data_IF_001765358299
#
_entry.id   IF_001765358299
#
_cell.length_a   1.000
_cell.length_b   1.000
_cell.length_c   1.000
_cell.angle_alpha   90.00
_cell.angle_beta   90.00
_cell.angle_gamma   90.00
#
_symmetry.space_group_name_H-M   'P 1'
#
loop_
_entity.id
_entity.type
_entity.pdbx_description
1 polymer ?
#
# COMPACT_ATOMS: atom_id res chain seq x y z
N UNK A 1 38.83 103.30 57.12
CA UNK A 1 37.72 103.48 56.73
C UNK A 1 37.13 102.41 56.41
N UNK A 2 36.35 101.67 57.72
CA UNK A 2 35.84 100.54 57.91
C UNK A 2 34.78 100.10 56.41
N UNK A 3 34.64 99.21 55.99
CA UNK A 3 33.85 98.63 55.07
C UNK A 3 33.37 97.48 55.72
N UNK A 4 32.10 97.74 56.02
CA UNK A 4 31.48 96.33 56.60
C UNK A 4 31.00 95.13 55.50
N UNK A 5 32.12 93.84 55.21
CA UNK A 5 31.20 93.04 54.03
C UNK A 5 29.74 92.71 54.75
N UNK A 6 28.98 92.45 54.12
CA UNK A 6 27.45 91.55 54.70
C UNK A 6 27.76 90.22 53.63
N UNK A 7 27.63 88.96 54.60
CA UNK A 7 27.89 88.26 53.64
C UNK A 7 26.22 87.63 53.76
N UNK A 8 25.85 87.07 52.47
CA UNK A 8 24.21 86.77 51.91
C UNK A 8 24.21 85.14 51.67
N UNK A 9 24.32 84.70 53.39
CA UNK A 9 24.11 82.78 53.17
C UNK A 9 23.14 82.28 52.37
N UNK A 10 23.28 81.79 51.59
CA UNK A 10 21.40 81.32 50.44
C UNK A 10 21.54 79.46 51.28
N UNK A 11 20.53 79.74 51.93
CA UNK A 11 20.37 78.07 52.11
C UNK A 11 19.26 77.44 50.73
N UNK A 12 19.64 76.94 50.51
CA UNK A 12 19.76 75.91 48.87
C UNK A 12 18.78 74.74 49.86
N UNK A 13 17.34 74.50 49.78
CA UNK A 13 16.49 73.41 50.95
C UNK A 13 16.83 72.74 49.38
N UNK A 14 17.36 71.27 49.42
CA UNK A 14 16.78 70.27 48.43
C UNK A 14 16.29 69.38 48.94
N UNK A 15 14.78 69.80 48.22
CA UNK A 15 13.69 68.46 48.00
C UNK A 15 14.20 67.43 47.46
N UNK A 16 14.13 66.26 48.96
CA UNK A 16 14.18 65.19 48.39
C UNK A 16 13.04 64.38 47.51
N UNK A 17 13.03 63.90 46.11
CA UNK A 17 12.29 63.16 45.76
C UNK A 17 12.47 62.27 46.61
N UNK A 18 11.96 61.24 47.09
CA UNK A 18 11.46 59.89 46.95
C UNK A 18 11.10 59.22 46.55
N UNK A 19 11.91 58.48 44.96
CA UNK A 19 11.10 57.71 44.17
C UNK A 19 10.80 56.16 45.16
N UNK A 20 9.76 56.26 44.92
CA UNK A 20 8.97 55.23 45.25
C UNK A 20 9.37 54.16 44.09
N UNK A 21 10.08 53.47 44.28
CA UNK A 21 10.40 51.76 43.73
C UNK A 21 9.74 50.87 43.66
N UNK A 22 8.57 50.92 43.44
CA UNK A 22 7.71 50.37 42.97
C UNK A 22 8.32 48.93 42.30
N UNK A 23 8.07 47.99 43.53
CA UNK A 23 8.80 46.66 43.53
C UNK A 23 7.42 46.01 42.60
N UNK A 24 7.43 46.03 41.10
CA UNK A 24 7.14 45.46 40.24
C UNK A 24 8.00 43.71 40.66
N UNK A 25 6.86 42.80 41.26
CA UNK A 25 7.05 41.30 41.00
C UNK A 25 7.10 40.94 39.99
N UNK A 26 8.05 40.78 39.39
CA UNK A 26 8.47 40.15 38.05
C UNK A 26 7.92 38.23 38.43
N UNK A 27 6.58 38.31 38.70
CA UNK A 27 6.00 36.71 37.88
C UNK A 27 6.84 36.33 36.79
N UNK A 28 8.28 36.42 37.52
CA UNK A 28 9.27 35.65 36.25
C UNK A 28 8.79 34.23 36.70
N UNK A 29 7.99 33.43 35.61
CA UNK A 29 8.08 32.19 35.77
C UNK A 29 8.98 31.60 35.51
N UNK A 30 9.65 30.80 36.60
CA UNK A 30 11.16 30.00 36.62
C UNK A 30 11.30 29.41 35.25
N UNK A 31 11.23 29.73 34.29
CA UNK A 31 12.16 28.89 32.80
C UNK A 31 12.64 27.67 33.26
N UNK A 32 11.84 26.99 32.85
CA UNK A 32 12.21 25.46 33.21
C UNK A 32 13.09 25.63 31.56
N UNK A 33 14.29 25.53 31.91
CA UNK A 33 15.43 25.41 30.38
C UNK A 33 14.70 23.78 29.67
N UNK A 34 14.51 23.55 28.57
CA UNK A 34 14.09 22.46 27.84
C UNK A 34 15.31 21.97 27.88
N UNK A 35 15.11 20.12 28.02
CA UNK A 35 16.26 19.40 27.97
C UNK A 35 16.84 19.86 26.52
N UNK A 36 17.91 19.35 26.28
CA UNK A 36 18.49 19.23 24.99
C UNK A 36 18.58 18.07 24.22
N UNK A 37 17.39 18.35 23.47
CA UNK A 37 17.12 17.22 22.78
C UNK A 37 17.89 17.02 21.81
N UNK A 38 18.38 15.54 21.78
CA UNK A 38 19.16 14.65 20.84
C UNK A 38 18.48 14.49 20.09
N UNK A 39 18.28 15.00 18.75
CA UNK A 39 17.11 14.24 17.74
C UNK A 39 18.01 13.30 16.91
N UNK A 40 17.71 11.78 17.20
CA UNK A 40 17.91 10.56 16.95
C UNK A 40 17.51 10.11 15.91
N UNK A 41 15.98 10.76 15.92
CA UNK A 41 15.13 9.63 14.67
C UNK A 41 15.53 10.51 13.35
N UNK A 42 15.47 10.02 12.02
CA UNK A 42 15.53 10.43 10.88
C UNK A 42 14.44 11.24 10.41
N UNK A 43 14.79 12.12 10.39
CA UNK A 43 13.32 13.12 9.82
C UNK A 43 13.19 13.86 8.46
N UNK A 44 14.27 13.17 7.25
CA UNK A 44 14.07 12.95 6.17
C UNK A 44 12.95 12.22 5.65
N UNK A 45 12.36 12.15 4.41
CA UNK A 45 10.97 12.25 3.53
C UNK A 45 11.70 11.42 2.29
N UNK A 46 11.96 10.29 2.54
CA UNK A 46 12.82 10.05 0.93
C UNK A 46 11.93 9.69 -0.55
N UNK A 47 10.71 9.07 0.05
CA UNK A 47 9.44 9.11 -1.22
C UNK A 47 8.93 10.30 -1.37
N UNK A 48 8.77 11.44 -0.45
CA UNK A 48 7.94 12.46 -0.82
C UNK A 48 6.39 12.09 -0.47
N UNK A 49 6.29 11.50 0.50
CA UNK A 49 4.66 10.83 0.60
C UNK A 49 4.38 11.82 1.91
N UNK A 50 4.81 12.73 2.90
CA UNK A 50 4.50 13.27 3.52
C UNK A 50 4.73 13.37 5.06
N UNK A 51 5.26 11.72 5.34
CA UNK A 51 5.21 10.66 6.28
C UNK A 51 7.08 11.01 6.04
N UNK A 52 7.57 11.12 7.95
CA UNK A 52 9.32 11.19 7.62
C UNK A 52 9.54 9.36 8.30
N UNK A 53 10.60 9.31 7.80
CA UNK A 53 11.20 7.77 7.76
C UNK A 53 11.38 7.55 8.98
N UNK A 54 11.70 8.04 10.09
CA UNK A 54 11.28 7.58 11.84
C UNK A 54 9.91 7.28 11.60
N UNK A 55 9.06 7.51 11.30
CA UNK A 55 7.35 7.28 11.14
C UNK A 55 6.60 6.11 10.44
N UNK A 56 7.75 6.52 9.24
CA UNK A 56 6.92 5.96 7.55
C UNK A 56 7.21 3.89 7.67
N UNK A 57 6.25 3.49 7.78
CA UNK A 57 5.99 1.97 7.25
C UNK A 57 6.25 1.46 6.01
N UNK A 58 6.21 2.38 4.83
CA UNK A 58 5.77 2.53 3.79
C UNK A 58 6.82 3.19 2.59
N UNK A 59 8.19 2.81 3.28
CA UNK A 59 8.95 3.84 2.21
C UNK A 59 8.93 4.17 1.11
N UNK A 60 8.40 3.29 0.29
CA UNK A 60 7.86 3.36 -1.33
C UNK A 60 7.14 3.61 -1.81
N UNK A 61 6.08 4.34 -0.92
CA UNK A 61 4.68 5.21 -1.40
C UNK A 61 4.75 5.81 -2.69
N UNK A 62 3.98 5.52 -3.37
CA UNK A 62 4.05 6.75 -4.85
C UNK A 62 3.24 7.96 -4.35
N UNK A 63 4.28 9.10 -5.01
CA UNK A 63 3.98 10.19 -4.79
C UNK A 63 2.52 10.83 -5.38
N UNK A 64 1.98 11.74 -4.31
CA UNK A 64 0.52 12.02 -4.71
C UNK A 64 -0.51 10.87 -4.06
N UNK A 65 -0.35 10.09 -3.26
CA UNK A 65 -1.10 8.96 -2.59
C UNK A 65 -2.28 9.43 -1.92
N UNK A 66 -2.94 8.60 -1.21
CA UNK A 66 -3.74 9.07 -0.32
C UNK A 66 -3.32 8.22 0.92
N UNK A 67 -2.48 8.97 1.85
CA UNK A 67 -2.17 8.11 2.58
C UNK A 67 -2.53 7.95 4.09
N UNK A 68 -1.86 7.17 4.70
CA UNK A 68 -2.49 6.71 6.20
C UNK A 68 -1.32 8.00 7.03
N UNK A 69 -1.49 8.06 8.35
CA UNK A 69 -0.90 8.47 9.49
C UNK A 69 0.59 7.69 9.81
N UNK A 70 0.69 6.52 9.17
CA UNK A 70 1.97 5.90 8.93
C UNK A 70 2.77 5.91 7.52
N UNK A 71 2.93 6.48 6.38
CA UNK A 71 3.08 6.35 5.35
C UNK A 71 2.16 5.66 4.34
N UNK A 72 1.97 4.63 4.45
CA UNK A 72 0.94 3.87 4.29
C UNK A 72 -0.11 4.04 3.06
N UNK A 73 -0.38 3.93 1.66
CA UNK A 73 -1.13 4.23 0.77
C UNK A 73 -2.47 3.74 1.08
N UNK A 74 -3.74 4.52 0.98
CA UNK A 74 -4.61 4.02 0.57
C UNK A 74 -5.54 3.32 -0.70
N UNK A 75 -5.93 1.82 -0.60
CA UNK A 75 -5.66 1.32 -1.78
C UNK A 75 -7.19 0.91 -2.32
N UNK A 76 -7.85 1.37 -3.27
CA UNK A 76 -8.90 0.74 -3.33
C UNK A 76 -9.14 -0.59 -3.76
N UNK A 77 -9.76 -1.21 -3.03
CA UNK A 77 -9.54 -2.87 -3.61
C UNK A 77 -10.77 -2.71 -4.83
N UNK A 78 -10.82 -2.57 -5.65
CA UNK A 78 -11.55 -3.11 -7.21
C UNK A 78 -12.23 -4.44 -6.65
N UNK A 79 -13.34 -4.52 -6.94
CA UNK A 79 -13.60 -6.23 -6.37
C UNK A 79 -14.45 -6.35 -7.49
N UNK A 80 -13.99 -6.95 -8.70
CA UNK A 80 -13.41 -7.33 -9.91
C UNK A 80 -12.44 -8.40 -9.30
N UNK A 81 -12.71 -9.29 -8.42
CA UNK A 81 -11.41 -10.23 -8.49
C UNK A 81 -11.71 -11.12 -10.18
N UNK A 82 -10.30 -10.54 -10.59
CA UNK A 82 -9.78 -11.48 -11.51
C UNK A 82 -9.86 -13.07 -11.52
N UNK A 83 -10.58 -13.83 -12.01
CA UNK A 83 -10.54 -14.94 -11.96
C UNK A 83 -10.86 -15.37 -13.39
N UNK A 84 -9.94 -16.50 -13.62
CA UNK A 84 -10.63 -17.25 -14.64
C UNK A 84 -11.68 -19.01 -14.31
N UNK A 85 -12.45 -19.36 -15.57
CA UNK A 85 -12.95 -20.25 -15.06
C UNK A 85 -12.95 -21.29 -16.57
N UNK A 86 -11.74 -21.62 -16.67
CA UNK A 86 -11.62 -22.46 -18.43
C UNK A 86 -12.34 -24.13 -17.81
N UNK A 87 -13.36 -24.60 -18.81
CA UNK A 87 -13.41 -25.24 -19.49
C UNK A 87 -12.91 -26.83 -20.32
N UNK A 88 -12.71 -27.80 -20.06
CA UNK A 88 -12.02 -28.77 -20.96
C UNK A 88 -13.23 -29.94 -21.33
N UNK A 89 -12.25 -30.44 -22.71
CA UNK A 89 -12.71 -31.44 -23.23
C UNK A 89 -12.53 -32.70 -21.97
N UNK A 90 -13.60 -33.70 -22.75
CA UNK A 90 -12.81 -35.25 -21.67
C UNK A 90 -11.57 -35.50 -22.58
N UNK A 91 -10.79 -36.04 -21.69
CA UNK A 91 -9.52 -36.38 -21.53
C UNK A 91 -8.42 -35.93 -22.39
N UNK A 92 -9.11 -34.43 -22.25
CA UNK A 92 -7.90 -33.27 -22.97
C UNK A 92 -7.35 -32.19 -21.98
N UNK A 93 -6.35 -31.22 -22.50
CA UNK A 93 -5.30 -30.26 -21.45
C UNK A 93 -6.03 -29.09 -22.69
N UNK A 94 -5.80 -29.30 -24.05
CA UNK A 94 -5.94 -28.11 -24.89
C UNK A 94 -7.09 -27.08 -24.37
N UNK A 95 -6.67 -26.20 -24.32
CA UNK A 95 -7.45 -25.03 -23.73
C UNK A 95 -8.24 -24.17 -25.24
N UNK A 96 -9.33 -24.25 -25.30
CA UNK A 96 -10.71 -23.97 -25.90
C UNK A 96 -10.39 -22.52 -26.55
N UNK A 97 -10.53 -22.22 -27.63
CA UNK A 97 -10.27 -20.87 -28.37
C UNK A 97 -11.06 -19.88 -27.83
N UNK A 98 -11.88 -20.25 -27.07
CA UNK A 98 -12.92 -19.14 -26.18
C UNK A 98 -12.62 -18.92 -25.40
N UNK A 99 -11.41 -19.09 -24.18
CA UNK A 99 -11.22 -18.95 -23.23
C UNK A 99 -9.64 -17.88 -23.66
N UNK A 100 -9.37 -18.53 -24.98
CA UNK A 100 -7.80 -17.62 -25.11
C UNK A 100 -7.70 -16.07 -24.96
N UNK A 101 -8.79 -15.50 -25.07
CA UNK A 101 -8.94 -13.47 -25.03
C UNK A 101 -8.67 -13.75 -23.50
N UNK A 102 -9.70 -14.41 -22.61
CA UNK A 102 -9.92 -14.24 -21.01
C UNK A 102 -8.63 -14.46 -20.48
N UNK A 103 -7.88 -15.38 -20.92
CA UNK A 103 -5.95 -15.51 -20.01
C UNK A 103 -5.08 -14.57 -20.67
N UNK A 104 -5.67 -13.72 -21.93
CA UNK A 104 -4.65 -12.49 -22.57
C UNK A 104 -5.16 -11.31 -21.18
N UNK A 105 -6.19 -11.19 -21.09
CA UNK A 105 -6.63 -9.81 -20.47
C UNK A 105 -6.39 -10.54 -19.05
N UNK A 106 -6.16 -11.67 -18.54
CA UNK A 106 -5.69 -11.89 -17.17
C UNK A 106 -4.23 -11.71 -17.09
N UNK A 107 -3.64 -11.94 -18.24
CA UNK A 107 -2.12 -11.45 -18.14
C UNK A 107 -1.54 -10.22 -18.29
N UNK A 108 -2.44 -9.24 -19.15
CA UNK A 108 -2.37 -7.79 -19.21
C UNK A 108 -2.76 -7.16 -17.48
N UNK A 109 -3.36 -7.77 -17.07
CA UNK A 109 -3.98 -6.99 -16.09
C UNK A 109 -2.58 -7.73 -15.05
N UNK A 110 -2.34 -8.93 -15.01
CA UNK A 110 -1.25 -9.40 -13.86
C UNK A 110 -0.02 -8.34 -14.40
N UNK A 111 0.33 -8.13 -15.71
CA UNK A 111 1.59 -7.21 -16.18
C UNK A 111 1.48 -5.86 -15.72
N UNK A 112 0.24 -4.82 -15.83
CA UNK A 112 -0.44 -4.18 -15.11
C UNK A 112 -0.03 -3.84 -13.83
N UNK A 113 -0.05 -5.03 -12.74
CA UNK A 113 -0.11 -4.49 -11.38
C UNK A 113 1.43 -6.13 -11.28
N UNK A 114 2.28 -5.85 -11.00
CA UNK A 114 3.28 -6.63 -10.08
C UNK A 114 3.35 -7.24 -8.96
N UNK A 115 3.02 -6.58 -8.37
CA UNK A 115 2.22 -6.97 -7.08
C UNK A 115 1.68 -8.22 -6.90
N UNK A 116 0.76 -8.37 -7.94
CA UNK A 116 0.12 -9.65 -8.35
C UNK A 116 0.26 -10.75 -8.35
N UNK A 117 0.10 -12.17 -8.06
CA UNK A 117 0.18 -13.36 -8.31
C UNK A 117 -0.76 -14.14 -9.21
N UNK A 118 -0.72 -15.33 -9.53
CA UNK A 118 -2.25 -15.94 -9.54
C UNK A 118 -1.57 -17.58 -9.38
N UNK A 119 -3.00 -17.98 -8.69
CA UNK A 119 -2.86 -19.47 -8.44
C UNK A 119 -3.99 -20.20 -9.00
N UNK A 120 -3.40 -20.94 -9.98
CA UNK A 120 -4.24 -21.72 -10.78
C UNK A 120 -4.31 -23.23 -10.51
N UNK A 121 -5.63 -23.88 -9.87
CA UNK A 121 -6.09 -25.37 -9.69
C UNK A 121 -6.49 -25.44 -10.95
N UNK A 122 -6.23 -26.79 -11.13
CA UNK A 122 -6.67 -27.97 -11.99
C UNK A 122 -7.83 -28.98 -11.31
N UNK A 123 -8.67 -29.29 -11.84
CA UNK A 123 -9.88 -29.87 -11.42
C UNK A 123 -9.99 -31.24 -12.59
N UNK A 124 -10.38 -32.37 -12.56
CA UNK A 124 -10.62 -33.83 -12.95
C UNK A 124 -12.29 -34.14 -13.40
N UNK A 125 -12.94 -35.29 -13.97
CA UNK A 125 -14.25 -36.14 -13.49
C UNK A 125 -14.05 -36.39 -12.74
N UNK A 126 -14.88 -37.14 -11.82
CA UNK A 126 -14.18 -38.82 -11.35
C UNK A 126 -14.60 -39.76 -12.28
N UNK A 127 -14.62 -39.78 -13.65
CA UNK A 127 -14.46 -40.75 -15.01
C UNK A 127 -12.70 -41.25 -14.39
N UNK A 128 -12.29 -42.47 -14.65
CA UNK A 128 -11.00 -42.99 -14.87
C UNK A 128 -10.37 -43.57 -13.76
N UNK A 129 -9.05 -43.31 -13.55
CA UNK A 129 -8.18 -43.50 -11.94
C UNK A 129 -7.72 -42.45 -11.59
N UNK A 130 -7.35 -42.04 -10.56
CA UNK A 130 -7.21 -41.22 -9.66
C UNK A 130 -6.03 -40.68 -9.95
N UNK A 131 -5.09 -41.60 -10.38
CA UNK A 131 -3.59 -40.81 -10.79
C UNK A 131 -4.22 -40.47 -12.30
N UNK A 132 -4.80 -41.15 -12.96
CA UNK A 132 -4.88 -40.97 -14.41
C UNK A 132 -5.74 -38.95 -13.95
N UNK A 133 -6.84 -38.90 -13.60
CA UNK A 133 -7.56 -37.52 -13.02
C UNK A 133 -6.10 -36.67 -12.48
N UNK A 134 -5.54 -36.99 -11.19
CA UNK A 134 -4.34 -35.73 -11.02
C UNK A 134 -3.32 -35.47 -11.84
N UNK A 135 -2.94 -36.18 -12.89
CA UNK A 135 -1.83 -36.28 -13.90
C UNK A 135 -2.28 -35.05 -14.84
N UNK A 136 -3.83 -35.78 -15.67
CA UNK A 136 -4.86 -34.93 -16.52
C UNK A 136 -5.21 -33.72 -15.72
N UNK A 137 -5.50 -33.37 -14.72
CA UNK A 137 -5.66 -31.92 -13.68
C UNK A 137 -4.48 -31.08 -13.39
N UNK A 138 -3.22 -31.58 -13.14
CA UNK A 138 -1.77 -30.97 -13.66
C UNK A 138 -1.43 -30.44 -14.99
N UNK A 139 -1.44 -31.21 -16.07
CA UNK A 139 -1.54 -30.97 -17.55
C UNK A 139 -2.37 -29.82 -17.73
N UNK A 140 -3.48 -29.76 -17.37
CA UNK A 140 -4.55 -28.68 -17.70
C UNK A 140 -4.31 -27.28 -17.02
N UNK A 141 -3.76 -27.24 -16.07
CA UNK A 141 -3.08 -26.62 -15.32
C UNK A 141 -1.82 -25.72 -15.95
N UNK A 142 -1.06 -26.81 -16.12
CA UNK A 142 0.68 -26.63 -17.00
C UNK A 142 0.00 -25.61 -18.23
N UNK A 143 -0.95 -26.27 -18.93
CA UNK A 143 -1.13 -25.36 -20.29
C UNK A 143 -2.11 -24.47 -20.33
N UNK A 144 -2.83 -23.59 -19.26
CA UNK A 144 -2.71 -22.10 -18.71
C UNK A 144 -1.62 -21.35 -18.49
N UNK A 145 -0.77 -21.85 -17.50
CA UNK A 145 0.96 -21.43 -16.89
C UNK A 145 1.12 -21.06 -18.04
N UNK A 146 1.40 -22.24 -19.08
CA UNK A 146 1.82 -21.67 -20.56
C UNK A 146 1.57 -20.84 -21.19
N UNK A 147 0.24 -20.65 -21.51
CA UNK A 147 -0.14 -19.55 -22.47
C UNK A 147 -0.23 -18.13 -21.38
N UNK A 148 -0.12 -18.18 -20.30
CA UNK A 148 0.41 -16.66 -19.33
C UNK A 148 1.50 -16.02 -19.58
N UNK A 149 2.66 -17.66 -19.76
CA UNK A 149 3.65 -17.23 -19.79
C UNK A 149 4.34 -16.27 -21.51
N UNK A 150 3.52 -16.98 -22.16
CA UNK A 150 3.48 -16.44 -23.88
C UNK A 150 3.46 -14.82 -23.91
N UNK A 151 1.98 -14.05 -22.62
CA UNK A 151 1.44 -13.40 -22.58
C UNK A 151 2.29 -12.42 -21.64
N UNK A 152 3.58 -12.70 -21.38
CA UNK A 152 4.45 -11.85 -20.71
C UNK A 152 4.38 -12.21 -19.15
N UNK A 153 3.67 -12.73 -18.55
CA UNK A 153 3.68 -13.24 -16.93
C UNK A 153 4.87 -14.02 -16.64
N UNK A 154 5.60 -13.39 -15.41
CA UNK A 154 6.78 -13.82 -14.94
C UNK A 154 6.62 -15.27 -14.08
N UNK A 155 7.35 -16.08 -14.23
CA UNK A 155 6.79 -18.17 -13.56
C UNK A 155 6.85 -17.79 -12.34
N UNK A 156 7.36 -17.28 -11.71
CA UNK A 156 7.43 -16.76 -10.55
C UNK A 156 5.97 -16.19 -10.01
N UNK A 157 5.45 -15.45 -10.46
CA UNK A 157 4.41 -15.30 -10.00
C UNK A 157 3.34 -16.22 -10.48
N UNK A 158 3.55 -17.46 -10.79
CA UNK A 158 2.48 -18.31 -11.38
C UNK A 158 2.51 -19.20 -10.43
N UNK A 159 1.57 -19.95 -9.19
CA UNK A 159 1.49 -21.23 -8.79
C UNK A 159 0.42 -21.96 -9.46
N UNK A 160 0.56 -23.49 -9.66
CA UNK A 160 -0.04 -24.12 -10.07
C UNK A 160 -0.65 -24.93 -9.02
N UNK A 161 -1.69 -25.97 -9.01
CA UNK A 161 -1.93 -27.09 -8.05
C UNK A 161 -3.13 -27.93 -9.13
N UNK A 162 -2.77 -29.18 -8.81
CA UNK A 162 -3.63 -29.90 -9.45
C UNK A 162 -4.64 -30.76 -8.49
N UNK A 163 -5.97 -31.22 -8.15
CA UNK A 163 -6.04 -31.52 -7.74
C UNK A 163 -6.88 -32.76 -8.20
N UNK A 164 -6.97 -32.91 -9.28
CA UNK A 164 -7.81 -34.24 -9.74
C UNK A 164 -9.18 -34.16 -9.62
N UNK A 165 -9.73 -35.32 -9.08
CA UNK A 165 -10.80 -35.78 -8.69
C UNK A 165 -10.95 -35.68 -7.19
N UNK A 166 -10.45 -35.05 -6.61
CA UNK A 166 -10.71 -34.62 -5.26
C UNK A 166 -11.37 -33.49 -5.07
N UNK A 167 -11.82 -32.84 -5.60
CA UNK A 167 -12.70 -31.09 -5.29
C UNK A 167 -13.59 -31.11 -6.48
N UNK A 168 -15.07 -32.05 -6.36
CA UNK A 168 -15.69 -31.75 -7.39
C UNK A 168 -16.51 -30.40 -7.51
N UNK A 169 -17.16 -29.66 -8.49
CA UNK A 169 -17.90 -28.66 -8.74
C UNK A 169 -19.25 -29.42 -8.51
N UNK A 170 -19.84 -30.43 -9.09
CA UNK A 170 -20.62 -31.28 -9.25
C UNK A 170 -20.59 -32.88 -8.78
N UNK A 171 -21.10 -33.39 -7.99
CA UNK A 171 -21.22 -34.88 -7.25
C UNK A 171 -21.57 -35.51 -8.18
N UNK A 172 -23.00 -34.88 -8.98
CA UNK A 172 -23.79 -35.59 -9.99
C UNK A 172 -22.66 -36.28 -10.60
N UNK A 173 -23.67 -37.51 -11.28
CA UNK A 173 -23.14 -38.39 -12.31
C UNK A 173 -23.54 -38.60 -14.01
N UNK A 174 -23.73 -37.30 -13.87
CA UNK A 174 -24.34 -36.74 -15.14
C UNK A 174 -23.47 -35.67 -16.34
N UNK A 175 -23.50 -35.90 -17.36
CA UNK A 175 -22.78 -35.69 -18.97
C UNK A 175 -22.56 -33.99 -18.16
N UNK A 176 -23.39 -32.95 -17.54
CA UNK A 176 -23.42 -31.75 -17.25
C UNK A 176 -22.27 -31.93 -16.12
N UNK A 177 -22.20 -32.52 -14.99
CA UNK A 177 -21.73 -32.88 -14.23
C UNK A 177 -20.11 -32.72 -14.60
N UNK A 178 -19.84 -33.63 -15.24
CA UNK A 178 -18.69 -34.24 -15.41
C UNK A 178 -18.57 -33.37 -16.71
N UNK A 179 -19.06 -32.29 -16.99
CA UNK A 179 -18.32 -31.36 -18.04
C UNK A 179 -17.95 -29.85 -17.20
N UNK A 180 -18.91 -29.72 -16.03
CA UNK A 180 -17.89 -28.92 -14.79
C UNK A 180 -17.43 -29.43 -14.17
N UNK A 181 -16.88 -30.65 -13.98
CA UNK A 181 -15.41 -30.98 -13.25
C UNK A 181 -14.57 -30.94 -13.87
N UNK A 182 -14.44 -31.24 -15.22
CA UNK A 182 -13.35 -30.64 -16.37
C UNK A 182 -12.59 -29.04 -16.25
N UNK A 183 -12.64 -28.63 -15.29
CA UNK A 183 -12.29 -27.09 -15.39
C UNK A 183 -10.80 -26.52 -14.98
N UNK A 184 -10.20 -25.97 -14.78
CA UNK A 184 -9.44 -24.79 -14.45
C UNK A 184 -9.88 -23.63 -13.92
N UNK A 185 -9.46 -23.40 -12.50
CA UNK A 185 -10.08 -21.84 -11.94
C UNK A 185 -8.77 -21.29 -11.54
N UNK A 186 -9.05 -19.78 -11.89
CA UNK A 186 -7.74 -19.29 -11.43
C UNK A 186 -7.68 -18.47 -10.59
N UNK A 187 -7.02 -17.62 -9.64
CA UNK A 187 -7.12 -16.94 -8.78
C UNK A 187 -6.39 -15.90 -8.58
N UNK A 188 -6.33 -14.56 -8.86
CA UNK A 188 -5.52 -13.60 -8.24
C UNK A 188 -5.36 -13.18 -6.70
N UNK A 189 -3.83 -13.74 -6.44
CA UNK A 189 -3.51 -13.45 -4.77
C UNK A 189 -2.48 -11.89 -5.09
N UNK A 190 -2.18 -11.86 -3.60
CA UNK A 190 -1.36 -10.39 -3.07
C UNK A 190 -1.52 -9.09 -3.81
N UNK A 191 -2.84 -8.75 -4.88
CA UNK A 191 -3.66 -7.69 -5.57
C UNK A 191 -3.55 -6.73 -4.31
N UNK A 192 -3.22 -5.47 -3.87
CA UNK A 192 -3.26 -4.65 -2.55
C UNK A 192 -4.50 -3.88 -3.56
N UNK A 193 -4.66 -3.29 -4.84
CA UNK A 193 -5.38 -2.93 -5.32
C UNK A 193 -4.89 -1.57 -5.91
N UNK A 194 -5.60 -0.67 -6.34
CA UNK A 194 -4.90 0.47 -7.27
C UNK A 194 -5.00 1.71 -5.68
N UNK A 195 -3.41 2.21 -5.88
CA UNK A 195 -3.10 3.33 -4.72
C UNK A 195 -4.25 4.40 -5.15
N UNK A 196 -4.92 5.37 -4.07
CA UNK A 196 -5.51 6.46 -4.39
C UNK A 196 -4.90 7.38 -4.49
N UNK A 197 -5.21 8.40 -5.48
CA UNK A 197 -4.66 9.25 -5.48
C UNK A 197 -4.74 10.85 -4.82
N UNK A 198 -4.20 11.42 -4.04
CA UNK A 198 -5.12 12.75 -3.36
C UNK A 198 -5.41 13.34 -4.62
N UNK A 199 -6.14 13.94 -4.36
CA UNK A 199 -6.71 15.18 -4.98
C UNK A 199 -6.31 16.48 -4.71
N UNK A 200 -5.12 16.54 -5.66
CA UNK A 200 -4.59 17.96 -6.06
C UNK A 200 -5.03 18.75 -6.51
N UNK A 201 -5.70 20.04 -6.68
CA UNK A 201 -5.90 21.27 -7.40
C UNK A 201 -4.56 21.74 -7.90
N UNK A 202 -3.65 21.22 -7.42
CA UNK A 202 -1.98 21.76 -7.90
C UNK A 202 -1.59 20.71 -8.82
N UNK A 203 -2.08 19.90 -9.86
CA UNK A 203 -1.39 19.21 -10.89
C UNK A 203 -0.04 20.22 -11.61
N UNK A 204 1.33 19.63 -10.83
CA UNK A 204 2.16 20.11 -11.99
C UNK A 204 1.77 19.64 -13.01
N UNK A 205 1.86 21.24 -14.41
CA UNK A 205 1.80 20.70 -15.68
C UNK A 205 3.26 19.97 -16.00
N UNK A 206 3.11 19.07 -17.00
CA UNK A 206 4.59 18.12 -17.19
C UNK A 206 5.23 19.22 -17.83
N UNK A 207 6.70 19.28 -17.60
CA UNK A 207 7.67 20.35 -18.46
C UNK A 207 7.99 19.88 -19.75
#
# INVERSE_FOLDING_TARGET
>A
MKGTFVILTATLSATMFAYAEENVASDEYDYIALPQINQVADLEDDDNDGVINARDLCPDTPSLSEIDNDGCGTFVKTSKLQSLHILFANDSSDIPPVFVSQIRQMAEFLNTYPSASIEIKGYASKVGSQEHNLNLSKRRSEAVEAQLLRYGVERNRVRIVGFGDTELASHDDTQVAHALNRRVTATVVGYKGAIVKEWSIFTALPK
#
